data_IF_026210663740
#
_entry.id   IF_026210663740
#
_cell.length_a   1.000
_cell.length_b   1.000
_cell.length_c   1.000
_cell.angle_alpha   90.00
_cell.angle_beta   90.00
_cell.angle_gamma   90.00
#
_symmetry.space_group_name_H-M   'P 1'
#
loop_
_entity.id
_entity.type
_entity.pdbx_description
1 polymer ?
#
# COMPACT_ATOMS: atom_id res chain seq x y z
N UNK A 1 20.22 -18.99 -19.50
CA UNK A 1 19.00 -19.89 -19.41
C UNK A 1 17.72 -19.22 -19.22
N UNK A 2 17.58 -18.00 -18.63
CA UNK A 2 16.41 -17.28 -18.73
C UNK A 2 15.84 -16.67 -20.01
N UNK A 3 17.06 -16.19 -20.53
CA UNK A 3 16.48 -15.37 -21.98
C UNK A 3 16.30 -15.64 -22.88
N UNK A 4 15.98 -16.83 -23.16
CA UNK A 4 15.86 -17.62 -24.30
C UNK A 4 14.09 -17.99 -24.47
N UNK A 5 13.38 -17.84 -23.67
CA UNK A 5 12.27 -18.43 -23.35
C UNK A 5 11.05 -17.48 -23.45
N UNK A 6 11.34 -16.37 -23.35
CA UNK A 6 10.73 -15.10 -22.98
C UNK A 6 9.27 -14.82 -24.29
N UNK A 7 9.73 -15.08 -25.34
CA UNK A 7 8.96 -15.22 -26.67
C UNK A 7 8.11 -15.99 -26.79
N UNK A 8 7.73 -16.93 -26.02
CA UNK A 8 7.57 -18.28 -26.36
C UNK A 8 6.08 -18.49 -25.16
N UNK A 9 6.08 -18.10 -24.31
CA UNK A 9 5.16 -17.88 -22.85
C UNK A 9 4.28 -16.62 -23.42
N UNK A 10 2.63 -16.98 -23.27
CA UNK A 10 1.79 -15.74 -23.39
C UNK A 10 1.80 -15.16 -21.77
N UNK A 11 1.43 -13.74 -21.73
CA UNK A 11 1.07 -12.94 -20.87
C UNK A 11 0.29 -13.63 -19.61
N UNK A 12 -0.60 -14.49 -20.40
CA UNK A 12 -1.34 -14.53 -18.84
C UNK A 12 -0.97 -15.96 -18.76
N UNK A 13 0.24 -16.88 -19.01
CA UNK A 13 1.21 -18.06 -18.50
C UNK A 13 1.91 -17.10 -17.48
N UNK A 14 2.42 -16.38 -17.77
CA UNK A 14 3.47 -15.46 -17.03
C UNK A 14 2.96 -14.96 -15.51
N UNK A 15 1.17 -14.53 -16.21
CA UNK A 15 0.50 -13.78 -14.41
C UNK A 15 0.29 -14.91 -13.67
N UNK A 16 -0.08 -15.94 -14.37
CA UNK A 16 -0.72 -17.42 -13.94
C UNK A 16 0.53 -18.28 -13.03
N UNK A 17 1.41 -18.34 -13.47
CA UNK A 17 2.76 -18.55 -12.75
C UNK A 17 3.25 -17.70 -11.75
N UNK A 18 3.31 -15.96 -11.84
CA UNK A 18 3.11 -15.20 -10.99
C UNK A 18 2.08 -15.25 -9.39
N UNK A 19 0.94 -15.61 -9.97
CA UNK A 19 -0.20 -16.24 -8.57
C UNK A 19 -0.12 -17.45 -8.13
N UNK A 20 0.37 -18.12 -8.69
CA UNK A 20 0.68 -19.69 -7.93
C UNK A 20 2.19 -19.10 -7.33
N UNK A 21 2.90 -18.54 -7.88
CA UNK A 21 4.30 -18.55 -6.99
C UNK A 21 3.70 -17.55 -5.49
N UNK A 22 3.46 -16.26 -5.49
CA UNK A 22 2.71 -15.80 -4.99
C UNK A 22 1.93 -16.53 -3.68
N UNK A 23 0.72 -17.00 -4.34
CA UNK A 23 0.13 -18.05 -3.18
C UNK A 23 0.91 -18.96 -2.52
N UNK A 24 1.93 -19.71 -2.94
CA UNK A 24 2.96 -20.18 -2.26
C UNK A 24 3.54 -19.70 -1.33
N UNK A 25 4.54 -18.62 -2.06
CA UNK A 25 5.03 -17.98 -0.68
C UNK A 25 3.55 -17.52 0.27
N UNK A 26 2.51 -17.00 0.37
CA UNK A 26 1.90 -16.91 1.27
C UNK A 26 1.83 -17.97 2.60
N UNK A 27 1.24 -19.40 1.46
CA UNK A 27 1.36 -20.66 2.51
C UNK A 27 2.50 -20.82 2.98
N UNK A 28 3.76 -20.68 2.79
CA UNK A 28 5.28 -20.98 3.52
C UNK A 28 5.33 -19.51 4.37
N UNK A 29 4.85 -18.39 4.24
CA UNK A 29 5.18 -17.45 5.11
C UNK A 29 3.85 -17.43 6.48
N UNK A 30 2.86 -17.87 6.25
CA UNK A 30 2.12 -18.33 6.97
C UNK A 30 3.04 -19.64 7.85
N UNK A 31 3.20 -20.63 7.14
CA UNK A 31 3.85 -21.92 8.42
C UNK A 31 5.38 -21.59 8.87
N UNK A 32 5.58 -20.43 8.42
CA UNK A 32 7.04 -19.99 9.16
C UNK A 32 6.81 -18.62 9.83
N UNK A 33 5.72 -17.85 10.06
CA UNK A 33 5.72 -16.72 10.87
C UNK A 33 6.49 -15.56 10.18
N UNK A 34 6.44 -15.82 8.11
CA UNK A 34 7.12 -14.79 7.88
C UNK A 34 6.17 -13.18 6.92
N UNK A 35 6.43 -12.26 6.95
CA UNK A 35 5.62 -11.20 6.00
C UNK A 35 5.71 -11.94 4.44
N UNK A 36 4.92 -12.48 4.11
CA UNK A 36 4.84 -12.97 2.74
C UNK A 36 4.16 -11.88 2.05
N UNK A 37 3.64 -11.10 2.21
CA UNK A 37 2.89 -9.84 1.63
C UNK A 37 4.41 -8.69 0.78
N UNK A 38 5.15 -8.64 1.83
CA UNK A 38 6.11 -8.16 1.31
C UNK A 38 7.09 -9.29 0.65
N UNK A 39 7.61 -10.21 0.81
CA UNK A 39 7.90 -11.28 -0.14
C UNK A 39 7.46 -11.17 -1.65
N UNK A 40 6.21 -10.75 -1.57
CA UNK A 40 5.15 -10.58 -2.99
C UNK A 40 5.73 -9.31 -3.41
N UNK A 41 5.97 -8.47 -2.78
CA UNK A 41 5.96 -6.83 -3.24
C UNK A 41 7.30 -6.94 -3.77
N UNK A 42 8.77 -7.92 -3.14
CA UNK A 42 10.03 -7.77 -3.16
C UNK A 42 10.39 -8.89 -4.85
N UNK A 43 9.27 -9.41 -4.95
CA UNK A 43 9.21 -10.38 -6.21
C UNK A 43 8.73 -9.27 -7.26
N UNK A 44 7.67 -8.74 -7.16
CA UNK A 44 7.07 -7.34 -8.07
C UNK A 44 8.55 -6.35 -8.35
N UNK A 45 9.13 -6.03 -7.45
CA UNK A 45 10.29 -5.10 -7.27
C UNK A 45 11.66 -5.67 -8.38
N UNK A 46 12.13 -7.05 -7.88
CA UNK A 46 13.00 -7.75 -8.78
C UNK A 46 12.59 -8.04 -9.58
N UNK A 47 11.60 -8.06 -10.44
CA UNK A 47 10.88 -8.43 -11.94
C UNK A 47 10.84 -7.03 -12.83
N UNK A 48 10.53 -5.58 -12.13
CA UNK A 48 10.68 -4.95 -12.77
C UNK A 48 11.99 -4.04 -12.68
N UNK A 49 13.18 -4.59 -11.53
CA UNK A 49 14.48 -4.12 -12.16
C UNK A 49 15.05 -5.05 -13.36
N UNK A 50 15.13 -6.19 -13.23
CA UNK A 50 15.41 -7.21 -14.06
C UNK A 50 14.63 -7.47 -15.56
N UNK A 51 13.47 -7.20 -15.29
CA UNK A 51 12.83 -7.91 -16.37
C UNK A 51 11.78 -6.93 -17.08
N UNK A 52 11.81 -5.16 -16.71
CA UNK A 52 10.80 -4.06 -16.84
C UNK A 52 9.60 -4.66 -17.82
N UNK A 53 10.00 -5.27 -19.07
CA UNK A 53 9.27 -5.29 -20.22
C UNK A 53 7.89 -6.26 -19.28
N UNK A 54 8.42 -7.01 -19.17
CA UNK A 54 7.32 -8.34 -18.39
C UNK A 54 6.63 -7.68 -17.24
N UNK A 55 7.39 -7.18 -16.17
CA UNK A 55 6.43 -6.39 -15.34
C UNK A 55 5.62 -5.07 -15.65
N UNK A 56 5.86 -4.60 -16.76
CA UNK A 56 4.78 -3.40 -17.17
C UNK A 56 3.69 -4.46 -17.65
N UNK A 57 4.06 -5.18 -18.88
CA UNK A 57 3.07 -6.53 -19.63
C UNK A 57 2.19 -6.82 -18.40
N UNK A 58 2.66 -7.38 -17.25
CA UNK A 58 1.82 -8.25 -15.83
C UNK A 58 1.13 -7.23 -15.17
N UNK A 59 1.79 -6.20 -15.22
CA UNK A 59 1.22 -5.29 -14.19
C UNK A 59 -0.31 -4.45 -15.22
N UNK A 60 0.06 -4.75 -16.37
CA UNK A 60 -1.32 -4.07 -17.06
C UNK A 60 -2.52 -5.07 -16.81
N UNK A 61 -2.09 -5.81 -16.84
CA UNK A 61 -3.10 -7.51 -16.69
C UNK A 61 -3.30 -7.39 -15.70
N UNK A 62 -2.68 -7.31 -14.22
CA UNK A 62 -3.37 -7.61 -12.97
C UNK A 62 -3.91 -6.19 -12.65
N UNK A 63 -3.65 -4.66 -13.18
CA UNK A 63 -4.33 -3.64 -13.05
C UNK A 63 -6.50 -3.73 -13.76
N UNK A 64 -6.22 -4.46 -14.53
CA UNK A 64 -7.81 -5.04 -15.13
C UNK A 64 -8.65 -5.56 -14.05
N UNK A 65 -7.52 -6.79 -13.75
CA UNK A 65 -8.18 -7.63 -12.46
C UNK A 65 -8.43 -7.16 -11.47
N UNK A 66 -7.91 -6.05 -10.92
CA UNK A 66 -7.76 -5.25 -9.75
C UNK A 66 -8.87 -4.59 -9.50
N UNK A 67 -9.01 -4.01 -11.06
CA UNK A 67 -10.86 -2.95 -10.64
C UNK A 67 -12.10 -3.71 -10.52
N UNK A 68 -12.26 -5.03 -10.94
CA UNK A 68 -12.75 -5.95 -10.43
C UNK A 68 -13.02 -6.33 -9.02
N UNK A 69 -11.80 -6.64 -8.13
CA UNK A 69 -11.29 -6.60 -6.99
C UNK A 69 -11.26 -6.04 -5.88
N UNK A 70 -11.40 -4.39 -6.59
CA UNK A 70 -11.78 -3.56 -5.63
C UNK A 70 -12.60 -3.31 -5.21
N UNK A 71 -13.83 -3.29 -6.26
CA UNK A 71 -15.09 -2.95 -6.23
C UNK A 71 -15.88 -4.38 -5.18
N UNK A 72 -15.52 -5.54 -5.57
CA UNK A 72 -15.87 -7.00 -4.23
C UNK A 72 -15.48 -6.57 -2.74
N UNK A 73 -13.83 -5.85 -2.74
CA UNK A 73 -13.66 -5.62 -1.42
C UNK A 73 -14.15 -5.11 -0.92
N UNK A 74 -14.57 -3.51 -1.63
CA UNK A 74 -14.93 -2.07 -0.84
C UNK A 74 -16.48 -2.23 -0.24
N UNK A 75 -16.97 -3.27 -1.46
CA UNK A 75 -18.53 -3.84 -1.80
C UNK A 75 -18.64 -4.54 -0.23
N UNK A 76 -17.84 -5.77 0.18
CA UNK A 76 -17.89 -7.03 0.90
C UNK A 76 -17.35 -6.29 2.92
N UNK A 77 -16.78 -4.93 2.49
CA UNK A 77 -16.13 -4.11 3.65
C UNK A 77 -17.45 -3.63 4.14
N UNK A 78 -17.70 -2.63 3.41
CA UNK A 78 -19.06 -1.76 3.49
C UNK A 78 -20.33 -2.92 3.97
N UNK A 79 -20.54 -4.01 3.25
CA UNK A 79 -21.59 -5.05 4.31
C UNK A 79 -21.38 -5.48 5.55
N UNK A 80 -20.02 -5.69 5.72
CA UNK A 80 -19.50 -6.39 6.96
C UNK A 80 -19.41 -4.98 8.08
N UNK A 81 -20.01 -3.64 7.91
CA UNK A 81 -19.48 -2.89 8.72
C UNK A 81 -20.93 -2.71 9.42
N UNK A 82 -20.66 -2.73 10.88
CA UNK A 82 -22.07 -2.78 11.87
C UNK A 82 -22.27 -1.75 11.91
N UNK A 83 -23.26 -0.42 11.65
CA UNK A 83 -23.53 1.04 11.86
C UNK A 83 -23.34 1.38 13.33
N UNK A 84 -23.63 0.56 14.14
CA UNK A 84 -23.49 0.61 15.72
C UNK A 84 -21.97 0.93 15.80
N UNK A 85 -21.57 0.03 15.76
CA UNK A 85 -20.09 -0.22 16.13
C UNK A 85 -18.94 0.54 15.88
N UNK A 86 -19.47 1.81 14.59
CA UNK A 86 -18.72 2.70 13.87
C UNK A 86 -19.19 3.71 14.67
N UNK A 87 -20.49 3.80 15.06
CA UNK A 87 -20.68 4.65 15.74
C UNK A 87 -19.94 5.02 17.31
N UNK A 88 -20.10 4.30 18.10
CA UNK A 88 -19.49 4.00 19.33
C UNK A 88 -17.99 3.75 19.07
N UNK A 89 -17.73 3.30 18.52
CA UNK A 89 -16.37 3.54 18.20
C UNK A 89 -15.13 4.59 17.50
N UNK A 90 -16.40 5.49 16.94
CA UNK A 90 -16.32 6.81 16.11
C UNK A 90 -15.37 7.70 17.02
N UNK A 91 -15.83 8.40 17.70
CA UNK A 91 -14.93 9.15 18.60
C UNK A 91 -13.31 8.87 18.95
N UNK A 92 -13.21 7.62 19.59
CA UNK A 92 -12.25 7.24 20.38
C UNK A 92 -11.42 6.34 19.60
N UNK A 93 -12.28 5.90 18.08
CA UNK A 93 -10.56 5.87 16.68
C UNK A 93 -10.47 6.53 16.46
N UNK A 94 -11.50 7.79 16.26
CA UNK A 94 -10.30 8.58 15.33
C UNK A 94 -8.86 9.43 16.35
N UNK A 95 -9.76 9.71 17.71
CA UNK A 95 -8.21 9.93 18.61
C UNK A 95 -7.04 9.07 18.12
N UNK A 96 -7.29 7.84 18.25
CA UNK A 96 -5.80 6.82 18.54
C UNK A 96 -5.55 6.69 17.14
N UNK A 97 -6.47 7.11 15.84
CA UNK A 97 -5.92 7.38 14.43
C UNK A 97 -5.00 8.74 14.24
N UNK A 98 -5.79 9.45 14.90
CA UNK A 98 -4.38 11.12 15.29
C UNK A 98 -3.63 10.72 15.85
N UNK A 99 -3.47 10.11 17.17
CA UNK A 99 -2.29 10.30 17.25
C UNK A 99 -1.44 9.04 17.05
N UNK A 100 -1.77 8.24 16.36
CA UNK A 100 -1.17 7.14 15.75
C UNK A 100 0.18 8.06 14.40
N UNK A 101 -0.95 9.04 13.86
CA UNK A 101 -0.76 9.94 12.86
C UNK A 101 0.16 10.85 13.37
N UNK A 102 0.35 11.38 14.47
CA UNK A 102 1.21 12.15 14.95
C UNK A 102 2.90 11.56 15.22
N UNK A 103 2.60 10.25 16.05
CA UNK A 103 3.91 9.01 16.26
C UNK A 103 4.42 9.26 14.84
N UNK A 104 3.88 8.16 13.77
CA UNK A 104 4.18 8.26 12.50
C UNK A 104 4.83 9.74 11.86
N UNK A 105 4.38 10.43 11.93
CA UNK A 105 4.38 11.93 11.42
C UNK A 105 6.38 12.67 11.97
N UNK A 106 6.47 12.20 13.17
CA UNK A 106 7.91 12.28 14.08
C UNK A 106 8.41 11.17 13.57
N UNK A 107 7.92 10.18 13.34
CA UNK A 107 9.05 9.00 13.51
C UNK A 107 9.89 9.42 12.00
N UNK A 108 9.13 10.00 10.50
CA UNK A 108 9.50 10.46 9.43
C UNK A 108 10.35 11.78 9.62
N UNK A 109 10.20 12.28 10.81
CA UNK A 109 10.91 13.73 10.40
C UNK A 109 12.54 13.15 11.35
N UNK A 110 12.28 12.24 12.49
CA UNK A 110 13.23 11.85 12.88
C UNK A 110 14.54 10.70 11.64
N UNK A 111 13.96 10.11 10.86
CA UNK A 111 14.31 9.06 9.54
C UNK A 111 14.94 10.11 8.76
N UNK A 112 14.19 11.34 8.38
CA UNK A 112 14.86 12.04 7.47
C UNK A 112 15.55 13.17 8.51
N UNK A 113 15.87 13.90 9.29
CA UNK A 113 17.10 14.31 9.62
C UNK A 113 18.32 14.34 10.12
N UNK A 114 18.73 13.35 9.08
CA UNK A 114 20.22 13.40 8.75
C UNK A 114 20.28 13.13 7.29
N UNK A 115 19.14 13.32 6.66
CA UNK A 115 18.94 13.44 5.10
C UNK A 115 19.65 15.00 4.58
N UNK A 116 19.76 14.59 3.22
CA UNK A 116 20.31 16.18 2.97
C UNK A 116 18.49 16.97 2.22
N UNK A 117 17.51 16.03 2.94
CA UNK A 117 16.45 16.91 2.07
C UNK A 117 15.87 18.09 2.92
N UNK A 118 15.51 18.90 2.35
CA UNK A 118 15.01 20.38 3.11
C UNK A 118 13.94 20.15 4.11
N UNK A 119 13.94 21.31 4.80
CA UNK A 119 11.83 20.99 5.74
C UNK A 119 11.10 20.72 5.28
N UNK A 120 11.09 21.21 3.91
CA UNK A 120 10.07 21.42 3.01
C UNK A 120 9.82 19.87 2.63
N UNK A 121 10.72 19.37 1.79
CA UNK A 121 10.74 17.95 1.48
C UNK A 121 10.95 16.89 2.61
N UNK A 122 11.13 17.11 3.68
CA UNK A 122 10.48 16.05 5.53
C UNK A 122 9.18 16.73 5.63
N UNK A 123 8.70 17.82 5.54
CA UNK A 123 7.18 17.49 5.66
C UNK A 123 6.23 17.19 4.27
N UNK A 124 7.03 17.18 3.38
CA UNK A 124 6.31 16.60 2.33
C UNK A 124 6.42 14.80 2.30
N UNK A 125 7.43 14.42 2.58
CA UNK A 125 8.02 13.25 3.15
C UNK A 125 6.71 12.49 4.03
N UNK A 126 6.62 13.25 4.88
CA UNK A 126 5.64 12.93 6.65
C UNK A 126 4.15 12.71 6.10
N UNK A 127 3.73 13.54 4.61
CA UNK A 127 2.46 13.44 4.34
C UNK A 127 2.74 12.44 3.06
N UNK A 128 3.44 12.62 2.45
CA UNK A 128 3.62 11.26 1.35
C UNK A 128 2.92 9.96 2.13
N UNK A 129 3.97 9.84 3.45
CA UNK A 129 3.61 8.14 4.15
C UNK A 129 2.62 8.28 4.96
N UNK A 130 1.70 9.17 4.75
CA UNK A 130 0.15 8.94 5.22
C UNK A 130 -0.20 8.02 4.53
N UNK A 131 -0.57 6.57 5.88
CA UNK A 131 -1.22 4.97 5.50
C UNK A 131 -2.65 5.24 4.21
N UNK A 132 -1.85 4.33 3.23
CA UNK A 132 -3.19 4.59 2.04
C UNK A 132 -4.10 3.24 2.59
N UNK A 133 -4.70 3.18 3.16
CA UNK A 133 -6.25 2.59 2.79
C UNK A 133 -6.38 1.23 3.00
N UNK A 134 -6.21 0.63 1.58
CA UNK A 134 -6.73 -0.84 1.07
C UNK A 134 -5.75 -1.73 2.18
N UNK A 135 -5.03 -1.53 2.16
CA UNK A 135 -4.37 -2.80 2.93
C UNK A 135 -5.33 -3.08 4.86
N UNK A 136 -5.39 -2.12 5.25
CA UNK A 136 -5.42 -1.73 6.67
C UNK A 136 -6.81 -2.34 6.74
N UNK A 137 -8.66 -2.26 5.88
CA UNK A 137 -9.40 -2.13 5.59
C UNK A 137 -9.38 -3.71 5.78
N UNK A 138 -8.81 -4.62 4.67
CA UNK A 138 -8.29 -5.69 4.26
C UNK A 138 -8.20 -6.47 5.67
N UNK A 139 -7.45 -5.88 6.02
CA UNK A 139 -6.43 -6.77 7.21
C UNK A 139 -7.42 -6.32 9.14
N UNK A 140 -8.35 -5.45 8.78
CA UNK A 140 -9.50 -5.28 9.79
C UNK A 140 -11.04 -6.33 9.56
N UNK A 141 -10.81 -7.08 8.14
CA UNK A 141 -11.81 -8.20 7.76
C UNK A 141 -11.44 -9.07 8.19
N UNK A 142 -9.82 -9.15 7.53
CA UNK A 142 -9.64 -10.65 8.56
C UNK A 142 -9.59 -10.93 10.03
N UNK A 143 -9.50 -9.64 10.49
CA UNK A 143 -9.75 -9.86 12.17
C UNK A 143 -11.04 -10.29 12.63
N UNK A 144 -12.01 -9.85 12.05
CA UNK A 144 -13.25 -10.23 12.58
C UNK A 144 -13.63 -11.50 11.71
N UNK A 145 -13.21 -12.06 10.56
CA UNK A 145 -13.44 -13.27 10.27
C UNK A 145 -12.58 -14.61 11.27
N UNK A 146 -11.39 -13.94 12.13
CA UNK A 146 -10.82 -15.15 12.58
C UNK A 146 -11.96 -14.94 14.27
N UNK A 147 -12.31 -14.40 14.54
CA UNK A 147 -13.27 -14.60 15.67
C UNK A 147 -12.37 -13.44 16.60
N UNK A 148 -11.85 -12.66 16.09
CA UNK A 148 -11.04 -11.71 17.91
C UNK A 148 -11.87 -10.87 18.46
N UNK A 149 -12.04 -11.03 19.65
CA UNK A 149 -12.44 -10.00 20.43
C UNK A 149 -12.58 -8.81 19.73
N UNK A 150 -13.31 -7.58 19.94
CA UNK A 150 -13.63 -6.78 19.83
C UNK A 150 -13.70 -6.83 17.65
N UNK A 151 -13.19 -7.53 16.75
CA UNK A 151 -13.39 -7.81 15.72
C UNK A 151 -14.20 -6.59 14.64
N UNK A 152 -15.35 -6.53 15.28
CA UNK A 152 -16.24 -5.46 14.52
C UNK A 152 -15.49 -4.01 15.06
N UNK A 153 -15.14 -3.59 16.18
CA UNK A 153 -14.50 -2.69 16.46
C UNK A 153 -12.97 -2.34 15.40
N UNK A 154 -12.61 -3.40 15.60
CA UNK A 154 -11.25 -3.31 14.96
C UNK A 154 -11.60 -2.95 13.49
N UNK A 155 -12.76 -3.30 12.77
CA UNK A 155 -12.79 -3.78 11.30
C UNK A 155 -13.30 -1.50 11.05
N UNK A 156 -14.36 -1.56 12.18
CA UNK A 156 -14.84 0.01 11.99
C UNK A 156 -13.86 1.24 12.06
N UNK A 157 -12.86 0.39 13.36
CA UNK A 157 -11.85 1.77 13.67
C UNK A 157 -11.01 1.79 11.86
N UNK A 158 -10.73 0.92 11.53
CA UNK A 158 -9.80 0.45 10.02
C UNK A 158 -11.11 1.28 9.26
N UNK A 159 -11.81 0.67 8.61
CA UNK A 159 -13.03 1.74 8.02
C UNK A 159 -12.92 3.14 7.95
N UNK A 160 -12.91 3.43 9.55
CA UNK A 160 -12.55 5.24 9.72
C UNK A 160 -11.62 5.70 9.72
N UNK A 161 -10.25 4.76 9.69
CA UNK A 161 -8.74 5.22 9.09
C UNK A 161 -8.99 5.49 7.90
N UNK A 162 -9.93 4.56 7.23
CA UNK A 162 -9.75 4.93 5.37
C UNK A 162 -10.38 6.27 5.12
N UNK A 163 -11.73 6.37 5.71
CA UNK A 163 -12.76 7.04 5.57
C UNK A 163 -12.12 8.95 5.71
N UNK A 164 -10.95 8.89 6.69
CA UNK A 164 -10.30 10.26 7.37
C UNK A 164 -8.72 10.32 6.36
N UNK A 165 -7.82 9.68 6.44
CA UNK A 165 -6.78 9.39 5.92
C UNK A 165 -6.66 9.68 4.51
N UNK A 166 -7.61 9.05 3.61
CA UNK A 166 -7.57 8.87 2.54
C UNK A 166 -7.58 10.60 2.11
N UNK A 167 -8.79 11.04 2.33
CA UNK A 167 -8.78 12.30 1.84
C UNK A 167 -7.70 13.65 1.88
N UNK A 168 -7.38 13.24 3.56
CA UNK A 168 -6.34 13.86 4.23
C UNK A 168 -5.14 13.78 3.63
N UNK A 169 -4.79 12.42 2.90
CA UNK A 169 -3.88 12.41 2.26
C UNK A 169 -3.74 12.95 0.59
N UNK A 170 -4.86 12.90 0.35
CA UNK A 170 -4.82 13.23 -1.15
C UNK A 170 -4.74 14.80 -1.52
N UNK A 171 -5.51 15.65 -0.49
CA UNK A 171 -5.63 16.89 -0.10
C UNK A 171 -3.94 17.20 0.27
N UNK A 172 -3.43 16.96 1.34
CA UNK A 172 -2.26 17.39 1.65
C UNK A 172 -1.02 16.83 0.52
N UNK A 173 -0.99 15.84 -0.39
CA UNK A 173 -0.07 15.69 -1.45
C UNK A 173 -0.58 16.89 -2.67
N UNK A 174 -1.60 17.40 -2.82
CA UNK A 174 -2.32 18.24 -4.10
C UNK A 174 -2.17 19.71 -3.52
N UNK A 175 -2.33 19.95 -2.25
CA UNK A 175 -1.71 21.39 -1.85
C UNK A 175 -0.39 21.36 -1.63
N UNK A 176 0.49 20.63 -1.13
CA UNK A 176 1.61 21.23 -0.78
C UNK A 176 2.68 20.54 -1.65
N UNK A 177 2.34 19.28 -2.33
CA UNK A 177 3.38 19.28 -3.71
C UNK A 177 3.44 19.94 -4.86
N UNK A 178 2.39 20.84 -5.21
CA UNK A 178 2.57 21.98 -5.59
C UNK A 178 2.90 23.62 -5.18
N UNK A 179 3.03 23.35 -3.83
CA UNK A 179 3.76 24.77 -3.33
C UNK A 179 5.13 24.42 -2.79
N UNK A 180 5.63 23.12 -2.33
CA UNK A 180 6.69 22.32 -1.84
C UNK A 180 7.94 21.86 -2.35
N UNK A 181 7.52 21.43 -3.20
CA UNK A 181 8.08 20.90 -4.37
C UNK A 181 8.50 22.15 -5.81
N UNK A 182 9.72 22.60 -5.56
CA UNK A 182 9.99 23.07 -6.55
C UNK A 182 10.64 21.89 -7.51
N UNK A 183 10.17 22.66 -8.90
CA UNK A 183 10.21 21.60 -9.89
C UNK A 183 12.24 21.54 -10.11
N UNK A 184 13.09 21.27 -9.72
CA UNK A 184 14.17 20.67 -9.71
C UNK A 184 14.57 20.49 -11.50
N UNK A 185 14.30 20.52 -11.98
CA UNK A 185 14.29 20.47 -13.77
C UNK A 185 15.98 20.13 -13.94
N UNK A 186 15.95 19.19 -14.75
CA UNK A 186 16.75 18.82 -15.58
C UNK A 186 17.86 19.30 -15.53
N UNK A 187 18.69 18.82 -14.31
CA UNK A 187 19.82 18.31 -13.95
C UNK A 187 20.53 17.26 -14.57
N UNK A 188 20.91 17.12 -16.45
CA UNK A 188 21.14 16.17 -16.76
C UNK A 188 22.66 15.64 -16.05
N UNK A 189 21.92 14.58 -15.77
CA UNK A 189 22.87 13.48 -15.06
C UNK A 189 24.38 13.58 -15.88
N UNK A 190 25.60 14.00 -15.71
CA UNK A 190 26.71 14.10 -17.01
C UNK A 190 26.61 12.50 -16.61
N UNK A 191 26.21 12.00 -18.01
CA UNK A 191 27.10 10.41 -18.29
C UNK A 191 28.54 11.07 -18.06
N UNK A 192 29.16 10.89 -17.53
CA UNK A 192 30.83 11.16 -17.48
C UNK A 192 31.03 10.16 -18.57
N UNK A 193 31.83 10.53 -19.69
CA UNK A 193 32.72 9.31 -20.23
C UNK A 193 33.46 7.88 -20.29
#
# INVERSE_FOLDING_TARGET
MFRRHYATIRATEKALILLVCATLLVQVGDSFHFAALLGIMTIGFVLLEHFEEVARELASKLSKIWVFAEIILFVMIGFSLEPSAAFEAGFRGLLAISGGLVFRSLGVWVATAFSPLTVRECLFCAIAYLPKATVQVALGGVALSRGILQGQTILAIAVLAILFTAPLGLLGIRIIGNRLLEADGDEAFPLGQ
#
